data_IF_376275236510
#
_entry.id   IF_376275236510
#
_cell.length_a   1.000
_cell.length_b   1.000
_cell.length_c   1.000
_cell.angle_alpha   90.00
_cell.angle_beta   90.00
_cell.angle_gamma   90.00
#
_symmetry.space_group_name_H-M   'P 1'
#
loop_
_entity.id
_entity.type
_entity.pdbx_description
1 polymer ?
#
# COMPACT_ATOMS: atom_id res chain seq x y z
N UNK A 1 23.61 -13.33 -4.32
CA UNK A 1 22.67 -14.01 -4.58
C UNK A 1 21.65 -13.53 -4.93
N UNK A 2 21.09 -13.57 -6.72
CA UNK A 2 20.06 -13.11 -6.77
C UNK A 2 19.16 -12.85 -6.06
N UNK A 3 18.31 -11.90 -5.69
CA UNK A 3 16.93 -11.37 -4.97
C UNK A 3 15.85 -12.51 -5.87
N UNK A 4 15.57 -13.38 -5.57
CA UNK A 4 14.75 -14.44 -6.73
C UNK A 4 13.25 -13.42 -5.83
N UNK A 5 12.79 -12.93 -7.09
CA UNK A 5 11.89 -11.92 -7.30
C UNK A 5 10.65 -12.77 -7.17
N UNK A 6 9.34 -12.38 -6.57
CA UNK A 6 7.87 -13.21 -6.36
C UNK A 6 7.75 -13.67 -7.88
N UNK A 7 7.61 -15.19 -7.57
CA UNK A 7 7.17 -16.11 -8.68
C UNK A 7 5.46 -15.72 -9.16
N UNK A 8 4.79 -14.96 -8.36
CA UNK A 8 3.26 -14.07 -8.86
C UNK A 8 3.53 -13.02 -8.90
N UNK A 9 3.28 -12.05 -9.95
CA UNK A 9 3.44 -10.54 -10.14
C UNK A 9 2.27 -10.19 -8.62
N UNK A 10 3.05 -9.21 -7.95
CA UNK A 10 2.18 -8.41 -7.30
C UNK A 10 0.52 -7.62 -7.74
N UNK A 11 0.45 -7.04 -8.81
CA UNK A 11 -0.17 -6.86 -9.72
C UNK A 11 -1.96 -8.15 -10.32
N UNK A 12 -1.50 -9.02 -9.69
CA UNK A 12 -2.30 -10.21 -9.67
C UNK A 12 -3.28 -10.17 -8.64
N UNK A 13 -2.88 -9.65 -7.82
CA UNK A 13 -3.54 -9.01 -6.91
C UNK A 13 -4.16 -7.76 -6.61
N UNK A 14 -5.32 -7.60 -5.94
CA UNK A 14 -6.06 -6.27 -5.61
C UNK A 14 -5.51 -5.57 -4.67
N UNK A 15 -5.09 -4.38 -4.94
CA UNK A 15 -4.08 -3.49 -3.46
C UNK A 15 -5.38 -3.29 -2.23
N UNK A 16 -6.58 -2.89 -2.64
CA UNK A 16 -7.67 -2.44 -1.59
C UNK A 16 -7.74 -3.88 -0.58
N UNK A 17 -8.28 -4.90 -1.26
CA UNK A 17 -8.62 -5.77 -0.61
C UNK A 17 -7.48 -7.35 -0.11
N UNK A 18 -6.40 -6.95 -1.05
CA UNK A 18 -5.38 -8.20 -1.10
C UNK A 18 -5.88 -9.35 -1.99
N UNK A 19 -7.16 -9.97 -2.45
CA UNK A 19 -7.78 -10.47 -3.17
C UNK A 19 -7.01 -11.00 -4.46
N UNK A 20 -6.76 -12.07 -5.09
CA UNK A 20 -6.73 -12.69 -6.10
C UNK A 20 -8.10 -11.98 -7.42
N UNK A 21 -6.99 -11.30 -8.61
CA UNK A 21 -7.49 -10.91 -9.09
C UNK A 21 -7.06 -11.34 -10.92
N UNK A 22 -8.46 -11.24 -11.92
CA UNK A 22 -7.78 -11.98 -13.00
C UNK A 22 -8.19 -10.76 -13.83
N UNK A 23 -7.03 -11.20 -15.17
CA UNK A 23 -6.82 -9.84 -15.88
C UNK A 23 -7.65 -9.13 -16.20
N UNK A 24 -9.07 -9.56 -16.59
CA UNK A 24 -10.25 -8.96 -17.15
C UNK A 24 -11.11 -8.13 -16.18
N UNK A 25 -10.65 -8.25 -14.70
CA UNK A 25 -11.26 -7.86 -13.54
C UNK A 25 -10.38 -6.77 -13.20
N UNK A 26 -9.24 -6.23 -12.92
CA UNK A 26 -8.21 -5.47 -12.89
C UNK A 26 -8.32 -4.16 -13.36
N UNK A 27 -8.16 -3.13 -13.07
CA UNK A 27 -8.21 -1.52 -13.28
C UNK A 27 -6.82 -1.16 -12.29
N UNK A 28 -6.43 -0.14 -13.41
CA UNK A 28 -5.78 0.99 -12.68
C UNK A 28 -6.29 1.32 -12.03
N UNK A 29 -5.29 2.40 -10.89
CA UNK A 29 -5.96 3.05 -9.74
C UNK A 29 -6.30 4.66 -10.20
N UNK A 30 -7.32 4.79 -11.01
CA UNK A 30 -7.78 6.29 -11.23
C UNK A 30 -7.72 7.39 -10.22
N UNK A 31 -7.64 8.56 -10.23
CA UNK A 31 -7.76 9.62 -9.19
C UNK A 31 -9.43 9.90 -8.75
N UNK A 32 -10.33 9.29 -9.08
CA UNK A 32 -11.47 8.64 -8.46
C UNK A 32 -10.88 7.68 -7.21
N UNK A 33 -10.48 6.72 -7.41
CA UNK A 33 -10.33 5.43 -6.47
C UNK A 33 -9.54 6.37 -5.17
N UNK A 34 -8.48 7.00 -6.08
CA UNK A 34 -7.66 7.77 -4.71
C UNK A 34 -8.34 8.61 -3.80
N UNK A 35 -9.18 9.43 -3.92
CA UNK A 35 -9.94 10.37 -3.75
C UNK A 35 -11.64 10.03 -2.78
N UNK A 36 -11.35 8.57 -3.30
CA UNK A 36 -12.69 7.98 -2.37
C UNK A 36 -12.13 7.37 -1.51
N UNK A 37 -10.98 6.46 -1.73
CA UNK A 37 -10.32 5.67 -0.79
C UNK A 37 -9.86 6.49 0.41
N UNK A 38 -9.11 7.90 0.58
CA UNK A 38 -9.00 8.50 1.38
C UNK A 38 -9.76 9.20 1.79
N UNK A 39 -11.56 9.26 1.40
CA UNK A 39 -12.32 9.86 2.24
C UNK A 39 -12.96 9.13 2.81
N UNK A 40 -13.16 7.22 3.11
CA UNK A 40 -13.59 6.29 3.67
C UNK A 40 -12.79 6.00 4.41
N UNK A 41 -11.32 5.59 4.29
CA UNK A 41 -10.21 5.07 5.42
C UNK A 41 -9.76 6.04 5.99
N UNK A 42 -9.58 7.31 5.50
CA UNK A 42 -8.52 8.71 6.17
C UNK A 42 -7.17 8.57 6.15
N UNK A 43 -6.57 7.74 5.28
CA UNK A 43 -5.68 7.16 4.51
C UNK A 43 -5.52 6.90 2.98
N UNK A 44 -4.05 7.72 2.72
CA UNK A 44 -3.26 7.94 1.28
C UNK A 44 -3.06 6.87 0.87
N UNK A 45 -3.52 6.51 -0.40
CA UNK A 45 -3.05 5.33 -1.14
C UNK A 45 -1.81 5.42 -1.02
N UNK A 46 -0.64 4.67 -0.67
CA UNK A 46 0.53 4.40 -0.06
C UNK A 46 1.17 3.54 -1.25
N UNK A 47 2.47 3.27 -0.97
CA UNK A 47 3.52 2.56 -1.88
C UNK A 47 3.21 2.68 -3.38
N UNK A 48 2.41 3.18 -4.32
CA UNK A 48 2.37 3.40 -5.58
C UNK A 48 3.17 3.31 -6.41
N UNK A 49 4.97 4.07 -6.05
CA UNK A 49 5.83 3.84 -6.79
C UNK A 49 6.73 2.26 -6.61
N UNK A 50 6.44 1.79 -5.47
CA UNK A 50 7.25 0.81 -4.59
C UNK A 50 7.02 -0.64 -5.65
N UNK A 51 8.08 -1.23 -6.28
CA UNK A 51 7.79 -2.36 -7.03
C UNK A 51 7.09 -3.82 -5.95
N UNK A 52 7.34 -3.62 -4.72
CA UNK A 52 6.79 -4.75 -4.12
C UNK A 52 5.33 -4.72 -3.73
N UNK A 53 4.42 -3.19 -3.99
CA UNK A 53 3.20 -3.03 -3.65
C UNK A 53 2.41 -3.71 -5.13
N UNK A 54 0.94 -3.92 -4.84
CA UNK A 54 0.24 -4.09 -6.05
C UNK A 54 -0.21 -2.63 -6.99
N UNK A 55 -0.42 -2.72 -7.60
CA UNK A 55 -0.43 -1.09 -8.43
C UNK A 55 -1.74 -1.24 -9.08
N UNK A 56 -3.08 -2.10 -9.36
CA UNK A 56 -4.23 -2.71 -9.59
C UNK A 56 -5.11 -2.98 -8.45
N UNK A 57 -6.36 -2.19 -8.61
CA UNK A 57 -7.65 -2.74 -7.86
C UNK A 57 -8.44 -3.41 -8.58
N UNK A 58 -8.93 -4.02 -7.96
CA UNK A 58 -10.08 -5.56 -8.40
C UNK A 58 -11.52 -4.57 -8.53
N UNK A 59 -12.22 -4.94 -9.95
CA UNK A 59 -13.30 -4.10 -10.33
C UNK A 59 -15.01 -3.81 -9.26
N UNK A 60 -14.86 -5.45 -8.49
CA UNK A 60 -15.40 -5.11 -7.09
C UNK A 60 -15.15 -3.92 -5.90
N UNK A 61 -13.52 -3.81 -6.25
CA UNK A 61 -13.20 -2.24 -5.16
C UNK A 61 -13.91 -1.41 -5.37
N UNK A 62 -13.55 -1.44 -6.83
CA UNK A 62 -13.89 -0.02 -7.55
C UNK A 62 -15.45 0.58 -7.59
N UNK A 63 -16.27 -0.40 -7.46
CA UNK A 63 -17.58 -0.47 -7.91
C UNK A 63 -18.28 -0.48 -6.32
N UNK A 64 -17.61 -0.87 -5.07
CA UNK A 64 -18.30 -0.59 -3.84
C UNK A 64 -17.62 0.65 -3.37
N UNK A 65 -16.35 1.00 -3.97
CA UNK A 65 -16.24 2.60 -3.54
C UNK A 65 -17.27 3.42 -4.51
N UNK A 66 -17.33 2.96 -5.48
CA UNK A 66 -18.69 4.33 -6.09
C UNK A 66 -19.45 3.86 -5.89
N UNK A 67 -20.65 3.05 -4.93
CA UNK A 67 -21.31 3.05 -4.44
C UNK A 67 -21.98 3.61 -3.11
N UNK A 68 -20.92 3.28 -2.82
CA UNK A 68 -20.66 4.01 -0.99
C UNK A 68 -20.59 5.46 -1.62
N UNK A 69 -19.97 6.31 -2.00
CA UNK A 69 -20.17 7.57 -2.41
C UNK A 69 -21.24 8.47 -2.96
N UNK A 70 -21.87 7.29 -3.89
CA UNK A 70 -22.97 7.40 -4.40
C UNK A 70 -24.62 7.63 -3.35
N UNK A 71 -24.31 6.90 -2.02
CA UNK A 71 -25.13 6.79 -0.83
C UNK A 71 -25.71 5.79 -1.07
N UNK A 72 -25.52 5.20 -2.06
CA UNK A 72 -26.29 3.52 -2.57
C UNK A 72 -26.28 2.17 -2.19
N UNK A 73 -24.77 2.36 -0.95
CA UNK A 73 -24.17 1.37 -0.21
C UNK A 73 -23.76 2.19 1.26
N UNK A 74 -24.18 2.08 2.37
CA UNK A 74 -24.01 2.15 3.11
C UNK A 74 -22.61 1.92 3.76
N UNK A 75 -21.79 1.16 3.31
CA UNK A 75 -20.72 0.64 3.94
C UNK A 75 -19.66 -0.04 3.20
N UNK A 76 -18.34 -0.35 3.15
CA UNK A 76 -17.29 -1.40 2.37
C UNK A 76 -17.71 -2.44 3.11
N UNK A 77 -17.01 -3.22 2.54
CA UNK A 77 -16.93 -4.92 3.28
C UNK A 77 -15.92 -5.07 4.58
N UNK A 78 -14.83 -3.59 4.99
CA UNK A 78 -14.48 -3.20 5.55
C UNK A 78 -14.45 -2.00 6.38
N UNK A 79 -14.02 -2.08 7.15
CA UNK A 79 -13.20 -0.57 7.96
C UNK A 79 -12.07 -0.70 7.99
N UNK A 80 -11.08 -1.59 8.62
CA UNK A 80 -9.97 -1.23 8.46
C UNK A 80 -9.05 -2.09 7.06
N UNK A 81 -8.21 -1.26 6.52
CA UNK A 81 -7.88 -1.58 4.97
C UNK A 81 -6.59 -2.88 4.99
N UNK A 82 -6.16 -3.22 4.02
CA UNK A 82 -5.60 -4.01 3.44
C UNK A 82 -3.80 -3.13 3.62
N UNK A 83 -3.06 -3.30 4.63
CA UNK A 83 -1.76 -2.97 4.93
C UNK A 83 -0.73 -3.96 4.12
N UNK A 84 -0.01 -3.23 3.10
CA UNK A 84 1.23 -3.67 2.68
C UNK A 84 2.72 -2.92 2.81
N UNK A 85 3.60 -3.68 3.15
CA UNK A 85 4.73 -3.63 3.66
C UNK A 85 5.24 -4.09 2.72
N UNK A 86 6.77 -3.92 2.75
CA UNK A 86 7.82 -4.87 2.02
C UNK A 86 8.50 -6.22 3.01
N UNK A 87 8.59 -7.12 2.00
CA UNK A 87 8.80 -8.61 2.07
C UNK A 87 10.20 -8.37 2.71
N UNK A 88 9.71 -9.40 3.81
CA UNK A 88 11.69 -9.85 4.49
C UNK A 88 12.11 -10.78 3.56
N UNK A 89 11.55 -11.79 3.03
CA UNK A 89 11.78 -13.02 2.36
C UNK A 89 10.60 -13.40 1.81
N UNK A 90 10.62 -13.90 0.55
CA UNK A 90 10.14 -15.22 -0.36
C UNK A 90 9.57 -16.20 0.18
N UNK A 91 9.96 -16.33 1.04
CA UNK A 91 9.64 -17.80 1.68
C UNK A 91 8.66 -18.12 2.90
N UNK A 92 8.86 -16.92 3.67
CA UNK A 92 7.83 -17.38 4.71
C UNK A 92 6.96 -15.92 4.97
N UNK A 93 7.43 -14.51 4.51
CA UNK A 93 7.00 -13.11 4.72
C UNK A 93 6.83 -12.63 3.63
N UNK A 94 6.37 -13.38 1.96
CA UNK A 94 5.92 -12.52 1.03
C UNK A 94 4.40 -13.32 0.57
N UNK A 95 3.89 -12.60 0.61
CA UNK A 95 1.99 -12.89 0.30
C UNK A 95 2.10 -13.25 -1.22
N UNK A 96 2.33 -12.84 -1.85
CA UNK A 96 2.31 -12.96 -3.46
C UNK A 96 3.19 -14.37 -3.61
N UNK A 97 3.80 -14.91 -2.72
CA UNK A 97 4.53 -16.16 -3.14
C UNK A 97 4.06 -17.09 -2.66
N UNK A 98 3.47 -17.11 -1.47
CA UNK A 98 2.68 -17.68 -0.11
C UNK A 98 1.03 -17.96 -0.61
N UNK A 99 0.44 -17.24 -1.17
CA UNK A 99 -1.22 -17.29 -2.11
C UNK A 99 -0.71 -18.00 -2.91
N UNK A 100 -1.31 -19.27 -3.28
CA UNK A 100 -1.62 -20.46 -4.04
C UNK A 100 -2.44 -20.17 -5.40
N UNK A 101 -2.24 -19.22 -5.99
CA UNK A 101 -3.40 -19.19 -7.18
C UNK A 101 -3.58 -19.69 -8.53
N UNK A 102 -2.56 -20.60 -8.45
CA UNK A 102 -2.50 -21.77 -9.93
C UNK A 102 -3.94 -22.41 -9.54
N UNK A 103 -4.08 -22.70 -11.12
CA UNK A 103 -5.60 -23.16 -11.28
C UNK A 103 -6.34 -22.41 -10.85
N UNK A 104 -6.99 -21.45 -9.85
CA UNK A 104 -8.00 -20.75 -9.96
C UNK A 104 -8.22 -19.53 -10.94
N UNK A 105 -9.82 -19.32 -11.52
CA UNK A 105 -10.43 -19.09 -12.07
C UNK A 105 -11.62 -18.30 -11.61
N UNK A 106 -12.18 -17.32 -12.34
CA UNK A 106 -13.36 -15.96 -11.71
C UNK A 106 -14.79 -17.00 -10.68
N UNK A 107 -14.51 -18.31 -11.24
CA UNK A 107 -15.87 -19.00 -10.82
C UNK A 107 -15.24 -20.03 -9.43
N UNK A 108 -14.08 -19.91 -9.24
CA UNK A 108 -13.50 -21.02 -7.47
C UNK A 108 -12.32 -19.69 -7.05
N UNK A 109 -11.90 -18.99 -6.97
CA UNK A 109 -11.12 -18.17 -6.61
C UNK A 109 -11.90 -17.49 -5.62
N UNK A 110 -12.82 -17.90 -4.93
CA UNK A 110 -13.74 -17.43 -3.56
C UNK A 110 -12.86 -18.72 -2.71
N UNK A 111 -12.14 -19.35 -2.75
CA UNK A 111 -11.80 -20.97 -2.38
C UNK A 111 -10.00 -20.52 -1.98
N UNK A 112 -9.67 -19.29 -2.52
CA UNK A 112 -8.46 -19.51 -2.36
C UNK A 112 -8.30 -19.10 -0.93
N UNK A 113 -7.26 -19.45 -0.29
CA UNK A 113 -6.78 -19.23 1.38
C UNK A 113 -5.63 -18.25 1.09
N UNK A 114 -6.02 -17.10 1.74
CA UNK A 114 -4.81 -15.66 2.04
C UNK A 114 -4.86 -15.56 3.58
N UNK A 115 -3.50 -15.77 3.75
CA UNK A 115 -2.72 -15.97 5.06
C UNK A 115 -2.33 -14.19 5.76
N UNK A 116 -2.23 -14.56 7.06
CA UNK A 116 -1.95 -13.01 7.28
C UNK A 116 -0.48 -13.06 7.73
N UNK A 117 0.10 -11.79 7.04
CA UNK A 117 1.44 -11.80 7.14
C UNK A 117 2.06 -10.30 7.63
N UNK A 118 3.34 -10.12 8.19
CA UNK A 118 3.86 -8.79 8.69
C UNK A 118 4.12 -8.30 7.62
N UNK A 119 4.22 -8.70 6.70
CA UNK A 119 4.32 -7.90 4.88
C UNK A 119 2.88 -7.50 4.61
N UNK A 120 1.98 -8.00 4.69
CA UNK A 120 0.78 -8.16 4.26
C UNK A 120 -0.40 -8.33 5.42
N UNK A 121 -0.82 -7.10 5.75
CA UNK A 121 -2.07 -7.56 7.02
C UNK A 121 -3.18 -7.49 5.94
N UNK A 122 -4.32 -8.48 6.41
CA UNK A 122 -5.11 -8.58 5.96
C UNK A 122 -6.60 -7.33 6.56
N UNK A 123 -7.31 -6.97 5.47
CA UNK A 123 -8.19 -6.25 6.01
C UNK A 123 -9.65 -6.58 7.21
N UNK A 124 -9.49 -6.00 8.14
CA UNK A 124 -10.83 -5.98 9.06
C UNK A 124 -12.06 -5.68 8.72
N UNK A 125 -13.01 -6.72 8.70
CA UNK A 125 -14.34 -6.15 8.74
C UNK A 125 -14.94 -5.57 10.04
N UNK A 126 -16.14 -4.47 9.31
CA UNK A 126 -16.54 -3.55 10.50
C UNK A 126 -16.96 -4.43 11.90
N UNK A 127 -16.89 -4.01 13.04
CA UNK A 127 -17.58 -4.45 14.12
C UNK A 127 -18.29 -3.45 14.87
N UNK A 128 -18.71 -3.51 16.18
CA UNK A 128 -18.88 -2.48 16.83
C UNK A 128 -17.92 -1.43 16.94
N UNK A 129 -16.55 -1.97 17.22
CA UNK A 129 -15.64 -0.79 17.61
C UNK A 129 -14.99 -0.32 16.38
N UNK A 130 -15.50 -0.55 15.06
CA UNK A 130 -15.03 0.21 13.89
C UNK A 130 -16.37 0.96 13.29
N UNK A 131 -16.12 1.71 13.58
CA UNK A 131 -17.32 2.92 12.25
C UNK A 131 -17.32 3.17 11.40
N UNK A 132 -18.97 2.88 11.01
CA UNK A 132 -18.79 3.00 9.21
C UNK A 132 -19.04 4.43 9.07
N UNK A 133 -17.85 4.88 7.94
CA UNK A 133 -17.88 6.82 7.20
C UNK A 133 -18.77 6.71 6.47
N UNK A 134 -19.34 8.25 7.11
CA UNK A 134 -20.66 8.50 5.97
C UNK A 134 -19.89 9.52 4.42
N UNK A 135 -20.31 8.91 3.44
CA UNK A 135 -19.88 9.49 2.18
C UNK A 135 -20.13 10.75 2.00
N UNK A 136 -18.65 11.37 1.35
CA UNK A 136 -19.22 12.67 1.64
C UNK A 136 -19.92 13.38 0.28
N UNK A 137 -20.21 14.94 0.99
CA UNK A 137 -21.06 15.65 -0.31
C UNK A 137 -19.90 15.85 -1.86
N UNK A 138 -19.01 16.01 -1.73
CA UNK A 138 -18.07 16.32 -3.20
C UNK A 138 -16.80 15.76 -3.18
N UNK A 139 -15.81 15.60 -4.11
CA UNK A 139 -14.43 14.74 -3.95
C UNK A 139 -13.99 16.25 -4.31
N UNK A 140 -14.11 17.06 -4.05
CA UNK A 140 -13.17 18.55 -3.75
C UNK A 140 -13.02 18.60 -2.85
N UNK A 141 -13.46 18.79 -1.58
CA UNK A 141 -12.91 18.60 -0.26
C UNK A 141 -11.44 17.72 0.04
N UNK A 142 -11.14 17.02 -0.54
CA UNK A 142 -9.97 15.64 -0.28
C UNK A 142 -8.89 16.20 -1.26
N UNK A 143 -9.23 17.52 -2.29
CA UNK A 143 -7.92 17.49 -3.05
C UNK A 143 -6.44 18.35 -2.57
N UNK A 144 -6.99 19.59 -1.76
CA UNK A 144 -5.61 19.83 -0.94
C UNK A 144 -5.08 19.09 -0.43
N UNK A 145 -5.78 17.60 0.29
CA UNK A 145 -4.91 17.24 1.52
C UNK A 145 -3.77 16.04 0.53
N UNK A 146 -4.37 15.95 -0.39
CA UNK A 146 -3.61 15.18 -1.40
C UNK A 146 -1.74 15.24 -1.81
N UNK A 147 -1.86 16.97 -1.91
CA UNK A 147 -1.01 17.92 -3.08
C UNK A 147 0.43 17.72 -1.74
N UNK A 148 0.53 18.41 -0.65
CA UNK A 148 1.39 18.21 0.19
C UNK A 148 2.45 17.40 0.70
N UNK A 149 2.82 16.89 -0.18
CA UNK A 149 4.52 15.93 0.12
C UNK A 149 5.63 15.74 -0.92
N UNK A 150 5.14 17.31 -2.09
CA UNK A 150 6.19 17.53 -2.86
C UNK A 150 7.31 18.43 -3.11
N UNK A 151 7.23 19.03 -1.48
CA UNK A 151 8.03 20.47 -1.88
C UNK A 151 8.54 20.07 -0.36
N UNK A 152 10.17 19.13 0.01
CA UNK A 152 10.99 19.43 0.75
C UNK A 152 12.06 20.20 -0.11
N UNK A 153 12.65 21.50 0.25
CA UNK A 153 13.46 21.68 -0.59
C UNK A 153 15.13 21.20 -0.24
N UNK A 154 16.22 21.08 -0.85
CA UNK A 154 17.14 20.20 -0.73
C UNK A 154 17.66 21.13 0.62
N UNK A 155 18.34 20.68 1.08
CA UNK A 155 19.41 20.88 2.16
C UNK A 155 20.42 22.09 1.60
N UNK A 156 20.45 23.48 1.62
CA UNK A 156 21.82 24.03 1.56
C UNK A 156 22.70 23.81 2.79
N UNK A 157 23.75 22.79 1.61
CA UNK A 157 25.02 22.93 2.56
C UNK A 157 25.74 24.36 2.73
N UNK A 158 25.09 25.28 3.69
CA UNK A 158 25.89 25.74 4.30
C UNK A 158 26.99 25.83 5.09
N UNK A 159 28.04 25.86 4.08
CA UNK A 159 29.67 26.20 4.94
C UNK A 159 29.50 26.95 5.82
N UNK A 160 30.38 26.51 7.19
CA UNK A 160 30.71 26.98 8.25
C UNK A 160 32.37 26.36 8.68
N UNK A 161 33.83 27.03 8.03
CA UNK A 161 34.97 26.94 8.55
C UNK A 161 34.68 26.61 9.98
N UNK A 162 35.01 25.91 10.74
CA UNK A 162 36.13 25.94 12.54
C UNK A 162 37.32 25.34 12.07
N UNK A 163 38.67 26.16 11.59
CA UNK A 163 39.59 25.74 11.53
C UNK A 163 39.82 25.62 13.20
N UNK A 164 40.20 24.64 13.94
CA UNK A 164 40.98 24.46 14.98
C UNK A 164 42.51 24.09 14.39
N UNK A 165 43.54 25.19 14.89
CA UNK A 165 44.82 24.36 14.57
C UNK A 165 45.98 24.02 15.71
N UNK A 166 46.77 22.52 15.70
CA UNK A 166 47.70 22.47 16.42
C UNK A 166 47.34 22.11 18.07
N UNK A 167 47.82 20.87 18.64
CA UNK A 167 49.09 20.35 18.72
C UNK A 167 49.07 19.36 19.64
N UNK A 168 50.24 18.38 19.63
CA UNK A 168 50.49 17.04 19.81
C UNK A 168 50.42 16.15 19.40
N UNK A 169 51.57 16.13 19.15
CA UNK A 169 51.83 14.30 18.80
C UNK A 169 52.69 13.76 19.51
N UNK A 170 53.01 12.17 20.17
CA UNK A 170 53.91 11.88 19.63
C UNK A 170 53.63 10.34 19.93
N UNK A 171 54.27 9.44 18.85
CA UNK A 171 54.93 8.85 18.14
C UNK A 171 55.13 7.49 18.44
N UNK A 172 55.59 6.73 17.43
CA UNK A 172 55.11 5.11 17.38
C UNK A 172 55.80 4.00 18.49
N UNK A 173 54.85 3.17 18.58
CA UNK A 173 56.13 1.57 18.77
C UNK A 173 54.96 0.63 17.79
N UNK A 174 55.99 -0.32 17.38
CA UNK A 174 55.08 -1.30 16.55
C UNK A 174 56.15 -2.35 17.74
N UNK A 175 55.29 -3.66 17.87
CA UNK A 175 56.31 -4.79 18.18
C UNK A 175 55.43 -5.73 17.70
#
# INVERSE_FOLDING_TARGET
>A
MATRGCVISPNSFCYICGEFTIKSQQINISDFVRKVYFAYFKLKLGDQDKPWAPHKVCRRCEEDLRLWFKGKKNAFRFGILMIWREQKNHTTDCYFCLVDVKGFNSKNKRNISYPNLYSAIRPVPHSSEISMPQPPSSLDEYSSELEDEAALPPPDESSSDLSFDEDERPQLYSQ
#
